data_IF_381382718056
#
_entry.id   IF_381382718056
#
_cell.length_a   1.000
_cell.length_b   1.000
_cell.length_c   1.000
_cell.angle_alpha   90.00
_cell.angle_beta   90.00
_cell.angle_gamma   90.00
#
_symmetry.space_group_name_H-M   'P 1'
#
loop_
_entity.id
_entity.type
_entity.pdbx_description
1 polymer ?
#
# COMPACT_ATOMS: atom_id res chain seq x y z
N UNK A 1 2.83 18.92 22.41
CA UNK A 1 2.38 17.65 21.05
C UNK A 1 3.96 17.22 21.72
N UNK A 2 4.32 15.63 21.18
CA UNK A 2 5.95 15.05 21.28
C UNK A 2 6.44 15.67 19.52
N UNK A 3 7.78 16.11 20.24
CA UNK A 3 8.13 16.60 19.20
C UNK A 3 8.80 15.36 17.99
N UNK A 4 8.39 14.35 18.34
CA UNK A 4 8.47 12.94 17.29
C UNK A 4 7.17 13.17 16.38
N UNK A 5 5.98 13.29 16.22
CA UNK A 5 5.10 13.39 15.45
C UNK A 5 5.39 14.41 14.54
N UNK A 6 5.86 16.01 14.99
CA UNK A 6 5.83 16.69 13.97
C UNK A 6 6.95 16.94 13.50
N UNK A 7 8.15 16.27 13.68
CA UNK A 7 9.52 15.19 13.15
C UNK A 7 8.82 14.34 11.86
N UNK A 8 7.89 12.79 12.66
CA UNK A 8 7.42 12.01 11.65
C UNK A 8 6.79 12.75 10.30
N UNK A 9 5.53 13.66 10.48
CA UNK A 9 4.73 14.51 9.47
C UNK A 9 5.60 14.95 8.66
N UNK A 10 6.95 16.27 8.84
CA UNK A 10 7.62 16.77 8.81
C UNK A 10 8.47 15.83 7.35
N UNK A 11 8.60 14.58 7.97
CA UNK A 11 9.78 13.69 6.74
C UNK A 11 8.33 12.94 6.05
N UNK A 12 7.54 13.01 6.51
CA UNK A 12 6.27 12.09 5.20
C UNK A 12 6.27 13.10 4.22
N UNK A 13 6.02 14.50 4.96
CA UNK A 13 5.47 15.70 3.92
C UNK A 13 7.14 15.81 2.98
N UNK A 14 8.06 15.92 3.21
CA UNK A 14 9.08 16.49 2.37
C UNK A 14 9.15 14.91 1.16
N UNK A 15 9.59 13.91 1.40
CA UNK A 15 9.33 12.38 1.22
C UNK A 15 7.85 12.14 -0.02
N UNK A 16 6.76 12.55 0.29
CA UNK A 16 5.61 12.67 -0.34
C UNK A 16 5.63 13.45 -1.27
N UNK A 17 5.98 14.99 -0.97
CA UNK A 17 6.49 15.83 -2.09
C UNK A 17 7.27 15.66 -3.16
N UNK A 18 8.29 15.22 -2.77
CA UNK A 18 9.94 14.90 -3.63
C UNK A 18 9.56 13.78 -4.39
N UNK A 19 8.70 12.46 -4.01
CA UNK A 19 8.85 11.34 -5.09
C UNK A 19 7.16 10.67 -5.50
N UNK A 20 6.27 11.61 -4.80
CA UNK A 20 4.61 10.87 -5.33
C UNK A 20 4.05 12.15 -5.60
N UNK A 21 4.01 13.79 -5.39
CA UNK A 21 3.13 14.86 -5.63
C UNK A 21 3.67 14.88 -7.22
N UNK A 22 2.75 15.11 -8.44
CA UNK A 22 2.73 15.33 -9.13
C UNK A 22 3.34 16.68 -9.35
N UNK A 23 4.40 17.07 -10.81
CA UNK A 23 4.90 18.22 -10.63
C UNK A 23 3.97 19.46 -11.15
N UNK A 24 4.63 20.45 -10.35
CA UNK A 24 3.58 21.37 -9.81
C UNK A 24 3.09 22.32 -10.88
N UNK A 25 1.54 22.19 -11.05
CA UNK A 25 0.84 22.63 -12.69
C UNK A 25 1.21 24.09 -12.43
N UNK A 26 1.28 25.13 -13.47
CA UNK A 26 0.81 26.45 -13.08
C UNK A 26 -0.83 26.67 -12.83
N UNK A 27 -0.53 27.27 -11.98
CA UNK A 27 -2.35 27.76 -11.69
C UNK A 27 -2.06 27.81 -9.78
N UNK A 28 -3.25 28.15 -9.39
CA UNK A 28 -3.27 28.45 -8.04
C UNK A 28 -3.15 27.55 -7.28
N UNK A 29 -2.22 27.03 -6.30
CA UNK A 29 -1.66 25.75 -5.41
C UNK A 29 -3.40 25.28 -5.12
N UNK A 30 -3.81 23.80 -4.98
CA UNK A 30 -4.96 23.60 -4.23
C UNK A 30 -4.37 24.11 -2.14
N UNK A 31 -5.50 24.81 -1.99
CA UNK A 31 -5.56 24.57 -0.44
C UNK A 31 -4.98 23.87 0.71
N UNK A 32 -4.52 22.71 0.00
CA UNK A 32 -4.10 21.54 0.82
C UNK A 32 -3.69 20.73 -0.21
N UNK A 33 -2.00 20.61 -0.20
CA UNK A 33 -1.53 19.54 -1.32
C UNK A 33 -1.38 18.07 -0.98
N UNK A 34 -1.74 17.37 -1.61
CA UNK A 34 -2.02 15.91 -1.64
C UNK A 34 -0.36 15.21 -0.68
N UNK A 35 -0.05 15.26 -0.40
CA UNK A 35 1.65 15.60 0.52
C UNK A 35 1.16 16.20 1.86
N UNK A 36 0.30 17.14 2.17
CA UNK A 36 -0.21 17.91 3.46
C UNK A 36 -1.97 16.37 3.53
N UNK A 37 -2.49 16.38 3.22
CA UNK A 37 -3.39 15.33 2.99
C UNK A 37 -3.17 13.73 3.49
N UNK A 38 -1.84 13.29 3.39
CA UNK A 38 -1.43 11.80 3.35
C UNK A 38 -1.03 12.46 5.43
N UNK A 39 -0.58 13.65 5.31
CA UNK A 39 0.14 13.93 6.25
C UNK A 39 -0.47 14.07 7.49
N UNK A 40 -1.81 14.50 7.01
CA UNK A 40 -3.61 14.66 8.10
C UNK A 40 -3.68 13.16 7.87
N UNK A 41 -4.19 12.34 7.04
CA UNK A 41 -4.33 11.30 7.59
C UNK A 41 -3.71 10.04 8.17
N UNK A 42 -2.23 10.21 8.49
CA UNK A 42 -1.27 9.37 8.89
C UNK A 42 -1.57 9.84 10.40
N UNK A 43 -1.51 11.61 10.50
CA UNK A 43 -1.56 11.87 11.95
C UNK A 43 -3.10 11.65 12.47
N UNK A 44 -4.35 11.30 11.92
CA UNK A 44 -5.62 10.75 12.35
C UNK A 44 -5.10 9.50 12.91
N UNK A 45 -4.45 8.94 11.55
CA UNK A 45 -4.71 7.05 12.63
C UNK A 45 -3.66 6.91 13.55
N UNK A 46 -2.89 7.95 13.69
CA UNK A 46 -1.29 7.68 14.93
C UNK A 46 -1.56 8.28 16.15
N UNK A 47 -2.41 9.14 15.80
CA UNK A 47 -3.68 9.98 16.75
C UNK A 47 -4.83 8.60 17.50
N UNK A 48 -5.23 8.04 16.86
CA UNK A 48 -6.59 6.85 17.16
C UNK A 48 -8.22 7.64 17.01
N UNK A 49 -7.60 8.82 15.79
CA UNK A 49 -9.40 9.87 16.11
C UNK A 49 -9.99 8.68 14.75
N UNK A 50 -11.37 7.85 15.25
CA UNK A 50 -12.06 7.12 14.66
C UNK A 50 -13.19 7.74 14.24
N UNK A 51 -13.34 9.51 14.38
CA UNK A 51 -14.37 10.11 13.81
C UNK A 51 -13.44 11.40 12.89
N UNK A 52 -14.01 11.50 11.95
CA UNK A 52 -13.61 12.59 10.63
C UNK A 52 -14.07 13.76 11.66
N UNK A 53 -15.15 13.89 12.36
CA UNK A 53 -15.38 15.82 12.87
C UNK A 53 -14.74 15.63 14.09
N UNK A 54 -14.48 14.83 14.69
CA UNK A 54 -13.43 14.92 16.10
C UNK A 54 -12.44 15.13 15.30
N UNK A 55 -11.49 14.69 14.51
CA UNK A 55 -10.48 14.65 14.23
C UNK A 55 -10.26 16.01 13.64
N UNK A 56 -10.61 16.82 12.71
CA UNK A 56 -11.13 18.37 12.43
C UNK A 56 -10.93 19.32 13.00
N UNK A 57 -12.03 19.07 13.84
CA UNK A 57 -11.74 20.06 15.19
C UNK A 57 -10.66 19.92 16.31
N UNK A 58 -10.46 18.68 16.11
CA UNK A 58 -9.04 18.89 16.80
C UNK A 58 -7.59 19.21 16.46
N UNK A 59 -7.71 18.88 14.60
CA UNK A 59 -6.82 19.28 13.80
C UNK A 59 -6.75 21.25 13.74
N UNK A 60 -7.66 21.40 13.93
CA UNK A 60 -8.03 23.14 13.73
C UNK A 60 -7.16 23.66 15.08
N UNK A 61 -7.45 23.36 15.92
CA UNK A 61 -7.27 23.50 17.21
C UNK A 61 -5.39 23.74 17.76
N UNK A 62 -5.08 21.83 17.25
CA UNK A 62 -3.55 21.66 17.73
C UNK A 62 -2.89 21.37 16.59
N UNK A 63 -2.95 21.41 15.42
CA UNK A 63 -1.83 21.42 14.17
C UNK A 63 -2.30 22.43 12.89
N UNK A 64 -2.40 23.76 13.67
CA UNK A 64 -2.07 24.34 12.53
C UNK A 64 -0.70 25.21 11.96
N UNK A 65 -0.35 24.58 12.75
CA UNK A 65 1.20 24.74 12.61
C UNK A 65 2.11 24.30 11.88
N UNK A 66 1.22 22.90 11.19
CA UNK A 66 2.26 21.94 10.41
C UNK A 66 1.39 22.00 9.03
N UNK A 67 0.52 22.85 8.80
CA UNK A 67 -0.05 22.85 7.62
C UNK A 67 -0.65 24.08 7.13
N UNK A 68 -0.23 24.27 5.79
CA UNK A 68 -0.49 25.51 5.03
C UNK A 68 -2.33 26.04 5.45
N UNK A 69 -3.32 25.01 5.25
CA UNK A 69 -4.47 25.48 5.30
C UNK A 69 -5.18 24.05 5.64
N UNK A 70 -6.57 23.86 6.56
CA UNK A 70 -6.86 22.97 7.40
C UNK A 70 -8.10 22.92 6.53
N UNK A 71 -8.53 21.45 5.98
CA UNK A 71 -9.78 21.36 4.92
C UNK A 71 -10.91 21.47 5.76
N UNK A 72 -12.38 21.66 5.84
CA UNK A 72 -13.21 21.34 6.36
C UNK A 72 -14.03 19.80 5.97
N UNK A 73 -14.62 19.15 7.49
CA UNK A 73 -14.99 18.17 7.11
C UNK A 73 -15.34 17.02 6.13
N UNK A 74 -16.09 17.66 5.56
CA UNK A 74 -16.84 17.84 3.74
C UNK A 74 -15.58 17.32 2.61
N UNK A 75 -14.69 18.47 3.22
CA UNK A 75 -13.90 18.98 2.13
C UNK A 75 -12.61 17.51 2.45
N UNK A 76 -12.21 16.60 3.68
CA UNK A 76 -11.45 16.48 4.03
C UNK A 76 -11.60 15.18 3.33
N UNK A 77 -12.87 14.19 4.00
CA UNK A 77 -13.38 13.41 3.66
C UNK A 77 -13.76 12.89 1.96
N UNK A 78 -14.33 13.95 1.31
CA UNK A 78 -13.93 13.64 -0.04
C UNK A 78 -12.68 13.14 -0.33
N UNK A 79 -11.94 14.15 -0.42
CA UNK A 79 -10.33 14.18 -0.81
C UNK A 79 -9.98 12.82 -0.09
N UNK A 80 -10.00 12.11 1.18
CA UNK A 80 -9.58 11.64 1.62
C UNK A 80 -10.37 9.94 0.86
N UNK A 81 -11.45 9.75 0.47
CA UNK A 81 -11.86 8.88 -0.12
C UNK A 81 -11.52 8.46 -1.54
N UNK A 82 -11.08 9.63 -1.82
CA UNK A 82 -10.46 9.72 -3.33
C UNK A 82 -8.47 9.47 -3.76
N UNK A 83 -8.22 9.39 -2.34
CA UNK A 83 -6.82 9.16 -2.01
C UNK A 83 -6.70 7.32 -2.32
N UNK A 84 -7.56 6.92 -1.91
CA UNK A 84 -6.75 5.70 -2.86
C UNK A 84 -5.33 5.49 -3.41
N UNK A 85 -5.54 5.56 -4.94
CA UNK A 85 -4.30 5.63 -5.71
C UNK A 85 -3.13 6.66 -4.90
N UNK A 86 -3.24 7.48 -4.25
CA UNK A 86 -2.29 8.35 -3.69
C UNK A 86 -1.53 7.70 -2.82
N UNK A 87 -2.11 6.93 -1.70
CA UNK A 87 -1.60 6.00 -1.08
C UNK A 87 -0.33 4.58 -1.52
N UNK A 88 -1.49 3.90 -2.51
CA UNK A 88 -0.58 3.00 -3.07
C UNK A 88 0.26 3.61 -4.05
N UNK A 89 0.48 4.65 -4.56
CA UNK A 89 1.86 5.40 -4.48
C UNK A 89 2.77 5.31 -3.51
N UNK A 90 2.79 6.37 -2.55
CA UNK A 90 3.34 6.66 -1.21
C UNK A 90 3.95 5.08 -0.45
N UNK A 91 3.35 4.09 -0.50
CA UNK A 91 3.24 3.06 0.32
C UNK A 91 4.72 2.34 -1.37
N UNK A 92 4.23 2.30 -2.27
CA UNK A 92 4.88 1.69 -3.46
C UNK A 92 6.53 2.71 -3.07
N UNK A 93 6.54 3.91 -3.16
CA UNK A 93 7.86 5.01 -3.10
C UNK A 93 8.80 4.73 -1.73
N UNK A 94 7.84 4.39 -0.61
CA UNK A 94 8.30 4.07 0.57
C UNK A 94 9.16 2.52 0.21
N UNK A 95 8.54 1.70 -0.17
CA UNK A 95 9.15 0.40 -0.13
C UNK A 95 10.48 0.42 -0.88
N UNK A 96 10.36 1.29 -2.19
CA UNK A 96 11.63 1.71 -3.16
C UNK A 96 12.81 1.57 -2.16
N UNK A 97 12.94 2.53 -0.94
CA UNK A 97 13.59 3.18 0.28
C UNK A 97 14.32 2.43 1.17
N UNK A 98 13.39 0.63 1.37
CA UNK A 98 14.28 -0.05 1.69
C UNK A 98 15.18 -0.97 1.49
N UNK A 99 15.97 -1.31 2.25
CA UNK A 99 17.72 -2.05 1.46
C UNK A 99 16.91 -3.50 1.00
N UNK A 100 16.11 -4.15 1.35
CA UNK A 100 15.54 -5.23 0.70
C UNK A 100 14.31 -5.43 -0.50
N UNK A 101 14.68 -3.50 -0.96
CA UNK A 101 13.57 -4.01 -2.10
C UNK A 101 14.18 -4.75 -3.43
N UNK A 102 15.48 -4.75 -3.37
CA UNK A 102 16.25 -5.66 -4.61
C UNK A 102 16.21 -7.17 -4.36
N UNK A 103 15.39 -7.67 -3.30
CA UNK A 103 15.75 -9.19 -2.97
C UNK A 103 15.19 -9.57 -3.43
N UNK A 104 15.39 -11.10 -3.67
CA UNK A 104 14.35 -12.19 -4.50
C UNK A 104 12.70 -12.27 -3.66
N UNK A 105 13.44 -12.41 -2.42
CA UNK A 105 12.57 -12.81 -1.30
C UNK A 105 11.28 -11.85 -0.72
N UNK A 106 9.90 -12.38 -0.88
CA UNK A 106 8.66 -11.51 -0.88
C UNK A 106 8.04 -12.49 0.25
N UNK A 107 7.77 -11.99 1.64
CA UNK A 107 6.62 -12.25 2.27
C UNK A 107 4.95 -11.96 1.99
N UNK A 108 4.23 -13.02 2.39
CA UNK A 108 3.33 -12.94 1.84
C UNK A 108 2.14 -13.55 3.07
N UNK A 109 0.65 -12.41 3.61
CA UNK A 109 0.42 -12.47 4.59
C UNK A 109 -1.09 -11.89 4.04
N UNK A 110 -2.05 -12.93 4.73
CA UNK A 110 -3.28 -12.45 4.47
C UNK A 110 -3.83 -11.89 6.00
N UNK A 111 -4.98 -10.55 6.09
CA UNK A 111 -5.48 -10.48 7.71
C UNK A 111 -7.04 -10.03 7.03
N UNK A 112 -7.79 -10.74 8.32
CA UNK A 112 -9.54 -10.04 8.01
C UNK A 112 -9.46 -8.52 8.21
N UNK A 113 -10.02 -7.56 7.45
CA UNK A 113 -10.42 -6.32 7.85
C UNK A 113 -11.86 -6.35 7.98
N UNK A 114 -12.25 -6.35 9.20
CA UNK A 114 -14.08 -6.13 9.32
C UNK A 114 -14.64 -4.86 8.90
N UNK A 115 -15.42 -5.31 8.49
CA UNK A 115 -16.40 -3.74 8.21
C UNK A 115 -17.49 -3.54 9.00
N UNK A 116 -18.08 -4.84 9.64
CA UNK A 116 -18.98 -4.42 10.24
C UNK A 116 -19.25 -5.61 11.43
N UNK A 117 -19.88 -5.32 12.11
CA UNK A 117 -20.03 -6.42 13.25
C UNK A 117 -21.58 -6.85 13.47
N UNK A 118 -22.79 -6.56 13.12
CA UNK A 118 -24.30 -6.50 13.30
C UNK A 118 -24.96 -7.00 11.81
N UNK A 119 -25.73 -7.64 11.68
CA UNK A 119 -26.72 -7.85 10.49
C UNK A 119 -27.53 -6.60 9.74
N UNK A 120 -27.68 -5.86 11.20
CA UNK A 120 -28.69 -4.79 10.20
C UNK A 120 -27.10 -3.78 9.96
N UNK A 121 -26.64 -3.48 10.12
CA UNK A 121 -25.10 -2.68 9.27
C UNK A 121 -24.70 -3.57 7.83
N UNK A 122 -24.90 -4.76 8.21
CA UNK A 122 -24.32 -5.68 6.79
C UNK A 122 -25.39 -5.41 5.74
N UNK A 123 -26.77 -5.30 6.21
CA UNK A 123 -27.63 -5.27 5.19
C UNK A 123 -27.68 -3.80 4.70
N UNK A 124 -27.26 -2.44 5.74
CA UNK A 124 -27.59 -1.56 5.31
C UNK A 124 -25.96 -0.97 4.55
N UNK A 125 -25.03 -1.33 4.58
CA UNK A 125 -24.01 -1.49 4.14
C UNK A 125 -23.73 -1.15 2.28
N UNK A 126 -22.88 0.06 1.78
CA UNK A 126 -22.58 0.48 1.00
C UNK A 126 -21.68 -0.35 -0.05
N UNK A 127 -21.10 -1.27 1.30
CA UNK A 127 -19.93 -2.66 0.55
C UNK A 127 -20.76 -3.98 0.97
N UNK A 128 -22.19 -3.90 0.77
CA UNK A 128 -22.96 -5.46 0.42
C UNK A 128 -22.55 -5.69 -0.65
N UNK A 129 -22.72 -6.61 -1.23
CA UNK A 129 -22.30 -7.52 -2.61
C UNK A 129 -20.87 -7.47 -3.03
N UNK A 130 -19.77 -6.85 -2.46
CA UNK A 130 -18.20 -6.92 -2.07
C UNK A 130 -17.60 -7.31 -0.56
N UNK A 131 -18.13 -7.05 0.55
CA UNK A 131 -17.59 -7.59 1.44
C UNK A 131 -18.48 -8.73 1.95
N UNK A 132 -18.46 -9.42 2.62
CA UNK A 132 -18.40 -10.98 2.81
C UNK A 132 -18.20 -11.30 4.29
N UNK A 133 -19.17 -12.35 4.63
CA UNK A 133 -18.54 -13.53 5.85
C UNK A 133 -17.67 -14.31 5.84
N UNK A 134 -16.40 -14.14 6.66
CA UNK A 134 -15.42 -15.06 6.64
C UNK A 134 -14.46 -15.60 8.25
N UNK A 135 -13.70 -16.04 8.06
CA UNK A 135 -13.05 -16.64 8.98
C UNK A 135 -12.13 -16.06 9.44
N UNK A 136 -11.16 -16.43 10.48
CA UNK A 136 -10.18 -15.84 10.92
C UNK A 136 -9.43 -17.07 11.75
N UNK A 137 -8.51 -17.73 11.66
CA UNK A 137 -8.36 -18.86 12.02
C UNK A 137 -7.56 -18.06 13.39
N UNK A 138 -6.14 -17.31 13.01
CA UNK A 138 -5.35 -17.55 14.01
C UNK A 138 -6.29 -16.30 15.13
N UNK A 139 -7.32 -15.52 14.98
CA UNK A 139 -8.03 -15.38 16.19
C UNK A 139 -9.66 -15.67 16.41
N UNK A 140 -9.38 -16.81 15.71
CA UNK A 140 -10.51 -17.93 16.09
C UNK A 140 -12.09 -17.02 16.00
N UNK A 141 -12.04 -16.30 14.73
CA UNK A 141 -13.35 -15.42 15.00
C UNK A 141 -13.84 -15.53 13.30
N UNK A 142 -15.26 -15.20 13.32
CA UNK A 142 -15.97 -14.79 12.65
C UNK A 142 -15.85 -13.35 12.53
N UNK A 143 -16.03 -12.79 10.81
CA UNK A 143 -15.99 -11.24 10.84
C UNK A 143 -16.87 -11.19 9.35
N UNK A 144 -17.66 -9.82 9.12
CA UNK A 144 -18.09 -9.94 8.12
C UNK A 144 -17.44 -8.37 7.56
N UNK A 145 -16.85 -8.35 6.00
CA UNK A 145 -15.81 -7.69 5.23
C UNK A 145 -14.89 -7.96 4.51
N UNK A 146 -14.00 -7.47 4.31
CA UNK A 146 -12.76 -8.07 3.26
C UNK A 146 -11.83 -9.26 3.93
N UNK A 147 -11.07 -9.72 3.32
CA UNK A 147 -9.31 -10.17 3.28
C UNK A 147 -8.17 -9.21 2.81
N UNK A 148 -7.40 -8.99 3.51
CA UNK A 148 -6.64 -8.07 2.86
C UNK A 148 -5.12 -8.91 2.58
N UNK A 149 -4.93 -9.20 1.40
CA UNK A 149 -3.46 -9.77 1.44
C UNK A 149 -2.63 -8.54 1.04
N UNK A 150 -1.51 -8.80 1.13
CA UNK A 150 -0.26 -7.89 1.27
C UNK A 150 0.87 -9.02 0.62
N UNK A 151 1.69 -8.44 -0.19
CA UNK A 151 3.10 -8.95 -0.43
C UNK A 151 3.88 -7.91 -0.01
N UNK A 152 4.92 -7.83 1.01
CA UNK A 152 6.01 -7.38 2.07
C UNK A 152 7.20 -7.54 1.40
N UNK A 153 8.43 -6.76 1.43
CA UNK A 153 9.40 -6.95 1.77
C UNK A 153 9.95 -8.00 3.04
N UNK A 154 10.85 -8.16 3.10
CA UNK A 154 11.93 -9.22 4.00
C UNK A 154 11.52 -8.09 5.12
N UNK A 155 11.64 -7.07 5.34
CA UNK A 155 11.37 -6.19 6.30
C UNK A 155 9.80 -5.46 7.15
N UNK A 156 9.03 -6.56 6.03
CA UNK A 156 7.53 -6.39 5.94
C UNK A 156 7.14 -4.82 5.20
N UNK A 157 7.47 -4.04 4.79
CA UNK A 157 7.18 -3.23 4.16
C UNK A 157 6.45 -3.47 2.90
N UNK A 158 4.95 -3.10 2.83
CA UNK A 158 4.73 -3.43 1.79
C UNK A 158 4.62 -2.63 0.12
N UNK A 159 4.57 -3.69 -0.64
CA UNK A 159 5.19 -3.44 -2.07
C UNK A 159 4.39 -3.78 -2.97
N UNK A 160 2.53 -4.65 -2.82
CA UNK A 160 1.38 -4.19 -3.20
C UNK A 160 0.64 -5.29 -2.13
N UNK A 161 -0.80 -4.65 -2.51
CA UNK A 161 -1.72 -4.90 -1.79
C UNK A 161 -2.82 -5.54 -2.42
N UNK A 162 -4.14 -6.29 -2.02
CA UNK A 162 -5.35 -5.89 -2.52
C UNK A 162 -6.12 -6.43 -1.30
N UNK A 163 -7.76 -6.31 -1.61
CA UNK A 163 -9.14 -6.57 -0.64
C UNK A 163 -9.90 -7.52 -1.95
N UNK A 164 -10.02 -8.37 -1.09
CA UNK A 164 -10.58 -9.64 -1.52
C UNK A 164 -12.03 -10.21 -0.88
N UNK A 165 -12.57 -10.51 -1.62
CA UNK A 165 -13.93 -10.94 -0.34
C UNK A 165 -13.70 -12.48 -0.04
N UNK A 166 -13.90 -12.48 1.44
CA UNK A 166 -13.30 -13.54 2.42
C UNK A 166 -13.34 -14.77 1.69
N UNK A 167 -14.85 -15.10 0.69
CA UNK A 167 -14.57 -16.95 0.10
C UNK A 167 -13.46 -16.77 -0.74
N UNK A 168 -12.82 -16.12 -1.32
CA UNK A 168 -12.08 -16.20 -2.75
C UNK A 168 -10.56 -16.67 -1.84
N UNK A 169 -10.15 -17.96 -2.56
CA UNK A 169 -9.19 -18.62 -1.97
C UNK A 169 -7.85 -17.95 -1.65
N UNK A 170 -7.07 -18.12 -1.28
CA UNK A 170 -5.79 -17.34 -1.04
C UNK A 170 -5.15 -17.32 -2.45
N UNK A 171 -4.93 -18.58 -3.26
CA UNK A 171 -4.47 -18.92 -4.34
C UNK A 171 -4.40 -17.72 -5.10
N UNK A 172 -6.43 -17.91 -5.33
CA UNK A 172 -6.54 -17.30 -6.06
C UNK A 172 -6.63 -15.50 -6.38
N UNK A 173 -7.00 -15.06 -5.12
CA UNK A 173 -6.54 -13.90 -4.60
C UNK A 173 -4.78 -13.53 -5.32
N UNK A 174 -3.89 -13.97 -4.71
CA UNK A 174 -2.58 -13.67 -4.89
C UNK A 174 -2.24 -13.99 -6.40
N UNK A 175 -2.31 -15.20 -7.32
CA UNK A 175 -2.45 -15.22 -8.45
C UNK A 175 -3.04 -13.99 -9.11
N UNK A 176 -3.93 -13.32 -8.74
CA UNK A 176 -4.85 -12.19 -9.54
C UNK A 176 -3.96 -11.10 -8.56
N UNK A 177 -3.82 -10.93 -7.76
CA UNK A 177 -2.57 -9.59 -7.40
C UNK A 177 -0.88 -9.37 -8.44
N UNK A 178 -0.55 -11.15 -8.06
CA UNK A 178 0.89 -10.92 -9.32
C UNK A 178 0.53 -10.59 -10.60
N UNK A 179 -0.66 -10.76 -11.40
CA UNK A 179 -1.14 -10.69 -12.46
C UNK A 179 -0.95 -9.36 -13.03
N UNK A 180 -1.85 -8.55 -11.82
CA UNK A 180 -1.79 -7.17 -12.22
C UNK A 180 -0.66 -6.38 -11.66
N UNK A 181 0.24 -6.50 -10.58
CA UNK A 181 1.41 -6.00 -10.40
C UNK A 181 2.17 -6.73 -10.40
N UNK A 182 2.51 -7.59 -11.40
CA UNK A 182 3.87 -8.39 -11.61
C UNK A 182 4.94 -7.35 -12.12
N UNK A 183 4.89 -6.10 -12.36
CA UNK A 183 5.95 -5.42 -12.81
C UNK A 183 6.64 -4.78 -11.09
N UNK A 184 5.85 -4.38 -10.03
CA UNK A 184 6.20 -4.04 -8.85
C UNK A 184 6.63 -5.17 -8.25
N UNK A 185 6.42 -6.29 -8.05
CA UNK A 185 7.20 -7.73 -7.48
C UNK A 185 8.31 -7.61 -8.56
N UNK A 186 8.44 -8.08 -9.70
CA UNK A 186 9.50 -7.91 -10.39
C UNK A 186 10.39 -7.30 -10.65
N UNK A 187 10.22 -5.43 -10.46
CA UNK A 187 11.27 -4.64 -10.52
C UNK A 187 11.94 -4.84 -8.87
N UNK A 188 11.89 -5.16 -8.36
CA UNK A 188 12.50 -5.80 -7.29
C UNK A 188 14.30 -6.42 -7.80
N UNK A 189 13.40 -7.43 -8.64
CA UNK A 189 14.50 -8.44 -9.02
C UNK A 189 15.59 -7.28 -9.63
N UNK A 190 16.39 -6.83 -9.64
CA UNK A 190 17.47 -6.49 -10.17
C UNK A 190 17.63 -7.54 -11.66
N UNK A 191 17.72 -6.93 -12.98
CA UNK A 191 17.81 -7.63 -13.97
C UNK A 191 19.21 -8.56 -14.41
N UNK A 192 19.17 -9.35 -13.58
CA UNK A 192 20.32 -10.23 -13.35
C UNK A 192 19.73 -10.66 -15.34
N UNK A 193 19.99 -10.82 -16.21
CA UNK A 193 19.99 -11.15 -17.28
C UNK A 193 20.36 -12.42 -17.33
N UNK A 194 20.17 -13.91 -17.51
CA UNK A 194 20.31 -14.85 -16.79
C UNK A 194 21.62 -15.01 -18.33
N UNK A 195 22.36 -15.47 -18.29
CA UNK A 195 23.76 -15.78 -19.17
C UNK A 195 23.29 -16.87 -20.14
N UNK A 196 22.56 -16.35 -20.70
CA UNK A 196 22.73 -17.34 -22.56
C UNK A 196 23.24 -18.59 -22.53
N UNK A 197 23.17 -19.52 -22.07
CA UNK A 197 24.19 -20.84 -22.07
C UNK A 197 24.13 -20.81 -23.90
N UNK A 198 25.51 -20.31 -24.32
CA UNK A 198 26.21 -20.15 -25.15
C UNK A 198 26.19 -22.06 -26.14
N UNK A 199 25.88 -22.26 -26.84
CA UNK A 199 25.96 -23.60 -26.82
C UNK A 199 27.29 -23.84 -27.15
N UNK A 200 27.78 -24.77 -26.12
CA UNK A 200 28.65 -25.51 -26.65
C UNK A 200 28.86 -26.92 -27.97
N UNK A 201 29.22 -26.42 -29.14
CA UNK A 201 29.04 -27.41 -29.99
C UNK A 201 30.10 -28.56 -29.72
N UNK A 202 29.15 -29.80 -30.37
CA UNK A 202 29.76 -31.08 -29.61
C UNK A 202 30.89 -31.81 -30.23
N UNK A 203 31.10 -33.04 -29.60
CA UNK A 203 32.56 -33.00 -30.34
C UNK A 203 32.82 -33.46 -31.38
N UNK A 204 34.14 -32.74 -32.22
CA UNK A 204 34.56 -33.27 -33.46
C UNK A 204 35.10 -34.60 -32.92
N UNK A 205 34.86 -35.74 -33.51
CA UNK A 205 35.87 -36.94 -33.50
C UNK A 205 36.98 -36.78 -34.39
N UNK A 206 38.23 -36.68 -33.68
CA UNK A 206 39.47 -37.09 -34.17
C UNK A 206 39.10 -38.70 -34.56
N UNK A 207 39.69 -38.88 -35.88
CA UNK A 207 39.88 -39.99 -36.39
C UNK A 207 41.56 -40.30 -36.84
N UNK A 208 42.33 -40.27 -35.83
CA UNK A 208 43.68 -40.96 -36.17
C UNK A 208 44.08 -42.40 -36.56
N UNK A 209 44.88 -42.52 -37.86
CA UNK A 209 45.09 -44.11 -37.99
C UNK A 209 46.09 -44.63 -37.08
N UNK A 210 46.20 -45.89 -37.36
CA UNK A 210 47.41 -46.67 -36.65
C UNK A 210 46.95 -47.95 -36.91
N UNK A 211 48.09 -48.98 -38.48
CA UNK A 211 48.21 -49.92 -38.20
C UNK A 211 47.30 -51.31 -37.68
#
# INVERSE_FOLDING_TARGET
MTPGLDALLAALYVFSDDHVAPVRRIGDPPKLTDAELLCLAVAQVLLGFHSTRHWIRFAHARLPHLFRSLPQQSGYTKRLNAAGPLISQVIEALARQVPTWHDDLRLIDSTPLPCAASRETVKRSALAGHAGYGYCRSHSRFFWGFRLYLVTTAEGMPVTWCLAHPKLGEREAMTALLERDHRLVRAGYGSWSLPQRSGTTGPQKRRSNGH
#
